data_IF_820601237684
#
_entry.id   IF_820601237684
#
_cell.length_a   1.000
_cell.length_b   1.000
_cell.length_c   1.000
_cell.angle_alpha   90.00
_cell.angle_beta   90.00
_cell.angle_gamma   90.00
#
_symmetry.space_group_name_H-M   'P 1'
#
loop_
_entity.id
_entity.type
_entity.pdbx_description
1 polymer ?
#
# COMPACT_ATOMS: atom_id res chain seq x y z
N UNK A 1 14.96 -36.45 -46.80
CA UNK A 1 15.41 -37.04 -45.69
C UNK A 1 14.89 -36.01 -44.96
N UNK A 2 13.75 -36.37 -44.06
CA UNK A 2 13.09 -35.14 -43.55
C UNK A 2 13.00 -35.72 -41.71
N UNK A 3 13.45 -34.94 -41.09
CA UNK A 3 13.59 -35.15 -39.47
C UNK A 3 12.87 -33.70 -38.68
N UNK A 4 12.22 -34.68 -37.91
CA UNK A 4 10.59 -33.91 -37.32
C UNK A 4 11.68 -32.59 -35.86
N UNK A 5 10.92 -31.82 -36.17
CA UNK A 5 11.16 -31.15 -34.76
C UNK A 5 10.44 -31.52 -34.48
N UNK A 6 10.66 -31.97 -32.61
CA UNK A 6 9.33 -32.61 -32.15
C UNK A 6 8.75 -31.25 -30.54
N UNK A 7 7.82 -30.80 -30.84
CA UNK A 7 7.43 -29.85 -29.89
C UNK A 7 7.28 -29.89 -28.26
N UNK A 8 8.48 -29.29 -27.81
CA UNK A 8 8.49 -28.99 -26.26
C UNK A 8 7.46 -27.70 -25.71
N UNK A 9 6.04 -27.46 -25.98
CA UNK A 9 5.11 -26.64 -25.74
C UNK A 9 4.47 -27.33 -24.38
N UNK A 10 4.73 -27.78 -23.45
CA UNK A 10 4.14 -28.02 -22.23
C UNK A 10 4.83 -27.03 -20.78
N UNK A 11 3.33 -27.10 -20.09
CA UNK A 11 3.73 -26.15 -18.85
C UNK A 11 4.44 -25.13 -18.24
N UNK A 12 4.14 -24.28 -18.63
CA UNK A 12 4.10 -22.84 -17.33
C UNK A 12 2.95 -22.01 -18.25
N UNK A 13 1.55 -22.49 -17.15
CA UNK A 13 0.03 -21.90 -16.66
C UNK A 13 -0.55 -22.37 -15.47
N UNK A 14 0.27 -22.25 -14.78
CA UNK A 14 -0.15 -22.50 -13.23
C UNK A 14 -0.02 -21.72 -12.45
N UNK A 15 0.03 -20.34 -12.64
CA UNK A 15 0.68 -19.80 -11.72
C UNK A 15 -0.29 -18.46 -11.43
N UNK A 16 -1.78 -18.17 -11.79
CA UNK A 16 -2.72 -17.15 -11.62
C UNK A 16 -4.32 -17.57 -11.26
N UNK A 17 -3.83 -18.55 -10.41
CA UNK A 17 -5.52 -18.87 -9.51
C UNK A 17 -5.56 -18.67 -7.71
N UNK A 18 -4.99 -17.30 -7.52
CA UNK A 18 -4.74 -16.80 -6.36
C UNK A 18 -6.16 -16.15 -6.12
N UNK A 19 -7.36 -17.01 -6.53
CA UNK A 19 -8.81 -16.41 -6.23
C UNK A 19 -9.10 -15.46 -4.92
N UNK A 20 -9.84 -14.20 -4.99
CA UNK A 20 -10.01 -13.60 -4.09
C UNK A 20 -9.72 -13.78 -2.70
N UNK A 21 -9.18 -14.28 -1.73
CA UNK A 21 -9.17 -14.49 -0.17
C UNK A 21 -10.00 -14.42 0.48
N UNK A 22 -10.83 -15.59 1.24
CA UNK A 22 -11.80 -15.65 1.89
C UNK A 22 -12.29 -14.05 2.32
N UNK A 23 -13.25 -14.16 1.87
CA UNK A 23 -13.92 -12.20 2.40
C UNK A 23 -14.26 -13.21 4.31
N UNK A 24 -13.50 -13.15 5.10
CA UNK A 24 -13.90 -13.29 6.45
C UNK A 24 -12.06 -13.67 7.02
N UNK A 25 -10.85 -13.92 6.72
CA UNK A 25 -9.78 -13.95 7.40
C UNK A 25 -9.83 -13.34 8.81
N UNK A 26 -9.99 -13.17 10.04
CA UNK A 26 -9.43 -12.71 10.74
C UNK A 26 -7.90 -11.91 11.09
N UNK A 27 -7.79 -10.71 10.92
CA UNK A 27 -6.38 -9.92 11.06
C UNK A 27 -5.88 -10.77 12.38
N UNK A 28 -4.59 -11.05 12.02
CA UNK A 28 -3.26 -11.40 12.91
C UNK A 28 -2.63 -10.21 13.86
N UNK A 29 -2.58 -10.64 15.04
CA UNK A 29 -1.84 -9.45 15.79
C UNK A 29 -0.16 -9.13 15.06
N UNK A 30 -0.09 -9.78 14.02
CA UNK A 30 1.29 -9.57 13.64
C UNK A 30 1.33 -8.18 12.16
N UNK A 31 -0.01 -8.57 11.36
CA UNK A 31 -0.73 -7.70 10.57
C UNK A 31 -0.71 -6.51 11.48
N UNK A 32 -1.58 -6.60 12.55
CA UNK A 32 -1.71 -5.05 13.20
C UNK A 32 -0.65 -4.19 13.39
N UNK A 33 0.68 -5.16 13.81
CA UNK A 33 1.83 -4.71 14.08
C UNK A 33 2.52 -4.18 12.49
N UNK A 34 2.66 -5.16 11.59
CA UNK A 34 3.13 -4.48 9.95
C UNK A 34 2.24 -3.00 9.69
N UNK A 35 1.18 -2.77 10.33
CA UNK A 35 -0.13 -1.48 10.13
C UNK A 35 0.54 -0.80 10.91
N UNK A 36 0.69 -0.89 12.02
CA UNK A 36 1.27 -0.01 13.02
C UNK A 36 2.65 0.75 12.70
N UNK A 37 3.72 0.18 12.16
CA UNK A 37 4.51 0.29 12.13
C UNK A 37 4.95 1.38 10.78
N UNK A 38 4.10 0.80 9.56
CA UNK A 38 3.54 1.56 8.65
C UNK A 38 3.19 3.27 8.66
N UNK A 39 2.10 3.17 9.61
CA UNK A 39 1.55 4.07 10.12
C UNK A 39 2.41 5.04 10.39
N UNK A 40 3.40 4.81 11.56
CA UNK A 40 4.66 5.40 12.21
C UNK A 40 5.58 5.99 11.44
N UNK A 41 5.99 5.08 9.84
CA UNK A 41 6.73 5.74 9.43
C UNK A 41 5.74 7.09 8.46
N UNK A 42 4.79 7.06 7.99
CA UNK A 42 4.32 7.97 7.60
C UNK A 42 3.83 9.10 8.31
N UNK A 43 3.81 8.86 9.68
CA UNK A 43 3.82 10.23 10.86
C UNK A 43 5.23 10.72 11.05
N UNK A 44 6.20 9.55 11.09
CA UNK A 44 7.57 10.56 11.54
C UNK A 44 8.17 11.48 9.86
N UNK A 45 7.93 10.82 8.56
CA UNK A 45 8.02 11.13 7.73
C UNK A 45 7.10 12.52 7.50
N UNK A 46 5.98 12.60 7.71
CA UNK A 46 5.04 13.98 7.53
C UNK A 46 5.82 14.90 8.38
N UNK A 47 5.85 15.04 9.63
CA UNK A 47 6.66 15.60 10.52
C UNK A 47 8.08 16.23 10.01
N UNK A 48 8.98 15.13 9.31
CA UNK A 48 10.30 15.55 8.88
C UNK A 48 10.11 16.22 7.93
N UNK A 49 9.23 16.24 7.24
CA UNK A 49 8.75 16.87 5.43
C UNK A 49 7.67 18.24 5.82
N UNK A 50 7.36 18.82 7.44
CA UNK A 50 6.28 19.64 7.48
C UNK A 50 6.61 21.19 7.00
N UNK A 51 7.93 21.48 6.57
CA UNK A 51 7.95 22.93 6.32
C UNK A 51 8.09 22.67 4.64
N UNK A 52 7.76 21.74 3.89
CA UNK A 52 8.03 21.62 2.75
C UNK A 52 6.98 21.43 1.75
N UNK A 53 6.84 22.03 0.77
CA UNK A 53 5.39 22.40 0.22
C UNK A 53 4.68 21.72 -0.84
N UNK A 54 5.24 20.06 -1.31
CA UNK A 54 5.41 19.03 -1.82
C UNK A 54 4.44 17.89 -0.86
N UNK A 55 4.78 18.12 0.72
CA UNK A 55 4.65 17.19 1.52
C UNK A 55 3.30 16.61 1.64
N UNK A 56 1.98 17.43 1.26
CA UNK A 56 0.88 17.00 0.89
C UNK A 56 0.60 16.01 0.89
N UNK A 57 0.57 14.85 0.05
CA UNK A 57 0.77 13.45 -0.09
C UNK A 57 1.27 12.78 1.18
N UNK A 58 2.64 12.71 1.80
CA UNK A 58 2.88 12.02 2.62
C UNK A 58 1.74 12.56 4.22
N UNK A 59 1.65 13.95 4.34
CA UNK A 59 0.91 13.95 5.53
C UNK A 59 -0.50 13.44 5.00
N UNK A 60 -1.10 13.89 4.51
CA UNK A 60 -2.52 12.78 3.74
C UNK A 60 -2.31 11.05 3.86
N UNK A 61 -1.37 10.83 3.71
CA UNK A 61 -1.37 9.45 3.72
C UNK A 61 -0.98 8.75 5.07
N UNK A 62 -0.68 9.57 6.07
CA UNK A 62 0.02 9.55 7.65
C UNK A 62 -1.07 9.87 8.05
N UNK A 63 -1.94 10.68 7.95
CA UNK A 63 -3.47 11.28 8.80
C UNK A 63 -4.62 9.68 8.46
N UNK A 64 -4.71 9.47 7.31
CA UNK A 64 -5.43 8.63 7.08
C UNK A 64 -4.90 7.05 6.55
N UNK A 65 -3.93 6.99 7.39
CA UNK A 65 -3.04 5.84 8.17
C UNK A 65 -3.63 5.22 9.28
N UNK A 66 -3.48 6.36 10.41
CA UNK A 66 -3.75 6.43 11.68
C UNK A 66 -5.28 6.10 11.72
N UNK A 67 -6.33 6.72 10.53
CA UNK A 67 -7.97 6.10 10.76
C UNK A 67 -7.96 5.42 10.66
N UNK A 68 -7.25 4.45 9.27
CA UNK A 68 -7.69 2.87 9.13
C UNK A 68 -7.18 2.27 10.31
N UNK A 69 -6.17 2.28 10.44
CA UNK A 69 -5.46 1.29 12.29
C UNK A 69 -6.66 1.71 13.53
N UNK A 70 -7.02 2.68 13.60
CA UNK A 70 -8.32 2.61 14.52
C UNK A 70 -9.62 1.97 13.98
N UNK A 71 -9.94 2.53 12.83
CA UNK A 71 -11.80 1.75 12.45
C UNK A 71 -10.86 -0.11 12.23
N UNK A 72 -9.89 0.03 11.95
CA UNK A 72 -9.43 -1.57 11.82
C UNK A 72 -9.50 -2.57 13.33
N UNK A 73 -8.90 -1.64 14.70
CA UNK A 73 -8.92 -2.10 15.83
C UNK A 73 -10.06 -1.62 16.71
N UNK A 74 -10.79 -0.83 16.47
CA UNK A 74 -11.76 -0.42 17.11
C UNK A 74 -12.95 -1.41 17.16
N UNK A 75 -13.61 -1.62 18.28
CA UNK A 75 -14.75 -2.48 18.37
C UNK A 75 -16.29 -1.71 17.56
N UNK A 76 -16.25 -0.69 17.49
CA UNK A 76 -17.32 -0.25 16.98
C UNK A 76 -17.35 -0.50 15.72
N UNK A 77 -16.27 -0.58 15.10
CA UNK A 77 -16.27 -0.29 13.17
C UNK A 77 -17.13 -1.20 12.91
N UNK A 78 -17.91 -1.30 11.73
CA UNK A 78 -18.57 -2.23 10.97
C UNK A 78 -17.95 -3.31 10.00
N UNK A 79 -18.48 -4.53 9.77
CA UNK A 79 -17.54 -5.84 8.55
C UNK A 79 -16.85 -4.78 7.82
N UNK A 80 -18.03 -4.16 7.26
CA UNK A 80 -17.38 -3.28 5.76
C UNK A 80 -15.88 -2.44 6.14
N UNK A 81 -16.59 -1.55 6.50
CA UNK A 81 -15.36 -0.44 7.24
C UNK A 81 -14.06 -1.30 7.56
N UNK A 82 -14.31 -2.45 8.53
CA UNK A 82 -12.97 -3.09 8.56
C UNK A 82 -12.32 -3.33 7.08
N UNK A 83 -13.23 -4.14 6.41
CA UNK A 83 -12.53 -4.72 5.15
C UNK A 83 -11.65 -3.74 4.56
N UNK A 84 -12.15 -2.02 4.50
CA UNK A 84 -11.76 -1.48 3.13
C UNK A 84 -10.45 -0.78 4.50
N UNK A 85 -10.85 -0.43 5.85
CA UNK A 85 -9.29 0.28 6.33
C UNK A 85 -8.32 -1.38 6.33
N UNK A 86 -8.29 -2.28 5.92
CA UNK A 86 -7.49 -3.52 6.37
C UNK A 86 -7.06 -3.64 4.26
N UNK A 87 -7.58 -3.09 3.19
CA UNK A 87 -7.35 -2.89 2.21
C UNK A 87 -6.47 -2.26 2.08
N UNK A 88 -6.76 -0.82 2.35
CA UNK A 88 -5.99 0.37 2.61
C UNK A 88 -4.71 0.20 2.90
N UNK A 89 -4.74 -0.28 4.09
CA UNK A 89 -3.52 -0.41 5.08
C UNK A 89 -2.65 -1.79 4.67
N UNK A 90 -3.11 -3.08 3.76
CA UNK A 90 -2.13 -3.70 3.21
C UNK A 90 -1.51 -2.82 1.67
N UNK A 91 -2.25 -2.30 1.18
CA UNK A 91 -1.59 -1.01 0.13
C UNK A 91 -0.62 0.01 0.64
N UNK A 92 -1.01 0.11 1.20
CA UNK A 92 0.24 1.42 1.85
C UNK A 92 1.20 0.60 2.75
N UNK A 93 1.31 -0.40 3.51
CA UNK A 93 2.42 -1.41 3.33
C UNK A 93 3.26 -1.50 2.37
N UNK A 94 2.40 -2.25 1.54
CA UNK A 94 3.13 -2.55 0.24
C UNK A 94 3.73 -1.42 -0.62
N UNK A 95 3.18 -0.34 -1.07
CA UNK A 95 3.82 1.06 -1.03
C UNK A 95 5.23 1.50 -0.07
N UNK A 96 5.33 1.27 1.24
CA UNK A 96 6.46 1.22 2.00
C UNK A 96 7.42 0.27 1.65
N UNK A 97 7.03 -0.86 1.60
CA UNK A 97 7.99 -1.83 1.01
C UNK A 97 8.49 -1.42 -0.12
N UNK A 98 8.27 -1.21 -1.01
CA UNK A 98 8.35 -0.82 -2.23
C UNK A 98 9.47 0.23 -2.41
N UNK A 99 8.87 1.17 -1.79
CA UNK A 99 10.26 2.14 -1.61
C UNK A 99 11.32 2.30 -0.84
N UNK A 100 10.82 1.19 0.43
CA UNK A 100 12.60 0.95 0.94
C UNK A 100 13.06 -0.12 -0.27
N UNK A 101 12.69 -0.79 -0.74
CA UNK A 101 13.38 -1.80 -1.42
C UNK A 101 14.16 -0.57 -2.33
N UNK A 102 13.69 0.23 -3.30
CA UNK A 102 14.05 1.04 -4.11
C UNK A 102 15.38 2.06 -3.82
N UNK A 103 15.25 2.31 -2.24
CA UNK A 103 16.31 3.53 -2.20
C UNK A 103 17.23 2.26 -1.48
N UNK A 104 17.26 1.46 -1.08
CA UNK A 104 18.09 0.10 -0.38
C UNK A 104 18.83 -0.25 -2.08
N UNK A 105 17.82 -0.79 -2.80
CA UNK A 105 18.76 -1.10 -4.10
C UNK A 105 19.65 0.42 -4.74
N UNK A 106 19.07 1.00 -4.77
CA UNK A 106 20.18 2.56 -5.07
C UNK A 106 21.72 3.10 -4.52
N UNK A 107 21.32 2.07 -2.84
CA UNK A 107 22.10 2.59 -1.98
C UNK A 107 23.41 1.43 -1.92
N UNK A 108 22.63 0.52 -1.90
CA UNK A 108 23.79 -0.88 -1.65
C UNK A 108 23.86 -1.55 -3.07
N UNK A 109 23.47 -1.14 -4.37
CA UNK A 109 23.07 -1.25 -5.79
C UNK A 109 24.45 -1.04 -6.37
N UNK A 110 25.13 -1.91 -7.38
CA UNK A 110 26.39 -1.57 -8.33
C UNK A 110 25.54 0.14 -9.14
N UNK A 111 26.05 0.91 -8.52
CA UNK A 111 25.62 2.19 -9.01
C UNK A 111 26.88 3.34 -9.77
N UNK A 112 27.10 3.54 -10.59
CA UNK A 112 28.17 4.35 -11.48
C UNK A 112 27.53 5.90 -11.34
N UNK A 113 27.11 6.53 -10.25
CA UNK A 113 26.87 7.61 -9.57
C UNK A 113 26.42 8.27 -8.43
N UNK A 114 26.12 9.07 -8.50
CA UNK A 114 25.27 9.61 -7.20
C UNK A 114 23.84 8.95 -6.57
N UNK A 115 24.29 8.40 -5.24
CA UNK A 115 23.40 7.86 -4.68
C UNK A 115 22.39 8.96 -4.65
N UNK A 116 20.73 8.74 -5.23
CA UNK A 116 19.68 9.25 -5.18
C UNK A 116 18.28 8.52 -4.30
N UNK A 117 17.59 8.79 -3.49
CA UNK A 117 16.85 8.15 -2.76
C UNK A 117 15.37 8.55 -3.95
N UNK A 118 14.55 8.48 -3.66
CA UNK A 118 12.93 8.13 -4.25
C UNK A 118 12.58 9.63 -3.60
N UNK A 119 12.64 10.51 -4.44
CA UNK A 119 11.90 12.01 -4.24
C UNK A 119 10.70 11.82 -4.25
N UNK A 120 9.85 12.87 -3.35
CA UNK A 120 8.46 12.91 -3.00
C UNK A 120 7.90 12.90 -4.50
N UNK A 121 8.27 13.60 -5.25
CA UNK A 121 7.16 13.52 -6.40
C UNK A 121 7.45 11.64 -6.82
N UNK A 122 8.55 11.08 -6.94
CA UNK A 122 8.60 9.85 -7.87
C UNK A 122 7.86 9.12 -6.59
N UNK A 123 7.56 9.12 -5.21
CA UNK A 123 6.92 8.29 -4.69
C UNK A 123 5.20 8.47 -4.91
N UNK A 124 5.24 9.65 -5.21
CA UNK A 124 3.38 10.03 -5.55
C UNK A 124 3.21 9.48 -6.66
N UNK A 125 4.30 9.02 -8.15
CA UNK A 125 4.15 8.29 -9.44
C UNK A 125 4.00 6.72 -8.95
N UNK A 126 4.83 6.25 -7.67
CA UNK A 126 4.43 4.53 -6.96
C UNK A 126 3.36 4.53 -6.62
N UNK A 127 2.56 5.38 -5.75
CA UNK A 127 1.49 5.25 -5.01
C UNK A 127 0.03 5.50 -6.32
N UNK A 128 0.39 6.56 -7.07
CA UNK A 128 -0.36 6.47 -8.49
C UNK A 128 -0.55 5.14 -8.85
N UNK A 129 0.38 5.00 -9.63
CA UNK A 129 0.99 3.53 -9.94
C UNK A 129 -0.09 2.13 -9.19
N UNK A 130 0.41 1.79 -8.17
CA UNK A 130 -0.18 1.10 -6.87
C UNK A 130 -1.75 1.53 -6.73
N UNK A 131 -2.35 2.65 -7.21
CA UNK A 131 -3.47 2.70 -7.20
C UNK A 131 -3.85 3.06 -5.20
N UNK A 132 -3.07 3.71 -5.02
CA UNK A 132 -2.92 4.02 -3.38
C UNK A 132 -3.98 4.95 -3.18
N UNK A 133 -3.75 5.99 -4.27
CA UNK A 133 -5.17 7.21 -4.19
C UNK A 133 -6.41 6.38 -4.00
N UNK A 134 -6.99 5.77 -5.02
CA UNK A 134 -8.27 4.79 -5.08
C UNK A 134 -8.56 4.09 -4.07
N UNK A 135 -7.47 3.68 -3.27
CA UNK A 135 -7.83 2.95 -1.68
C UNK A 135 -8.12 3.80 -1.03
N UNK A 136 -7.43 4.56 -1.21
CA UNK A 136 -7.61 5.97 0.05
C UNK A 136 -9.29 6.96 0.44
N UNK A 137 -9.13 6.64 -1.38
CA UNK A 137 -10.71 7.71 -1.22
C UNK A 137 -12.29 6.45 -1.22
N UNK A 138 -11.88 5.16 -1.38
CA UNK A 138 -12.62 3.34 -1.32
C UNK A 138 -12.64 3.70 0.42
N UNK A 139 -11.43 4.01 1.25
CA UNK A 139 -11.33 4.07 2.66
C UNK A 139 -12.24 5.15 3.36
N UNK A 140 -12.13 6.21 2.97
CA UNK A 140 -12.46 7.15 2.97
C UNK A 140 -14.08 7.27 2.97
N UNK A 141 -14.30 6.69 2.23
CA UNK A 141 -15.22 6.82 1.61
C UNK A 141 -15.91 8.05 1.12
N UNK A 142 -17.57 8.51 0.48
CA UNK A 142 -17.92 9.35 0.43
C UNK A 142 -18.33 9.37 2.20
N UNK A 143 -17.98 9.83 2.67
CA UNK A 143 -18.41 10.38 4.15
C UNK A 143 -19.34 11.43 3.61
N UNK A 144 -20.02 11.76 2.96
CA UNK A 144 -21.34 12.47 2.63
C UNK A 144 -22.65 12.01 2.35
N UNK A 145 -22.64 10.43 2.80
CA UNK A 145 -24.02 9.72 3.31
C UNK A 145 -24.86 9.80 4.91
N UNK A 146 -23.92 10.62 5.51
CA UNK A 146 -24.70 10.46 6.71
C UNK A 146 -24.74 11.90 8.00
N UNK A 147 -24.99 12.64 6.93
CA UNK A 147 -25.27 13.77 7.95
C UNK A 147 -26.53 15.16 6.96
N UNK A 148 -27.01 13.95 6.51
CA UNK A 148 -28.25 14.52 5.92
C UNK A 148 -29.66 13.67 6.79
N UNK A 149 -29.91 14.14 7.67
CA UNK A 149 -30.72 13.09 8.81
C UNK A 149 -31.17 13.99 10.14
N UNK A 150 -31.08 15.34 10.42
CA UNK A 150 -31.97 15.82 11.70
C UNK A 150 -33.09 17.06 11.21
#
# INVERSE_FOLDING_TARGET
>A
MTTRIRSLIAIVCAVWLAGPAPAGEAITARQVEVYRATCTHYENRSDALASEEDALLVDRLASSCGRALDRLTGAAAGPETRRRARAYLARLAELKATVVEMNMRRLFGPSDGPVRTVSLTGEYLIAQRMGILGALDEFAGRDVDLAVGE
#
